data_IF_755590901065
#
_entry.id   IF_755590901065
#
_cell.length_a   1.000
_cell.length_b   1.000
_cell.length_c   1.000
_cell.angle_alpha   90.00
_cell.angle_beta   90.00
_cell.angle_gamma   90.00
#
_symmetry.space_group_name_H-M   'P 1'
#
loop_
_entity.id
_entity.type
_entity.pdbx_description
1 polymer ?
#
# COMPACT_ATOMS: atom_id res chain seq x y z
N UNK A 1 5.18 -51.73 23.80
CA UNK A 1 5.13 -50.62 22.60
C UNK A 1 4.36 -49.31 22.93
N UNK A 2 3.60 -48.84 23.86
CA UNK A 2 2.58 -48.60 23.97
C UNK A 2 2.74 -46.75 24.31
N UNK A 3 3.75 -46.66 25.40
CA UNK A 3 4.38 -45.85 26.23
C UNK A 3 5.10 -44.93 25.08
N UNK A 4 5.57 -45.07 23.73
CA UNK A 4 6.29 -43.80 22.69
C UNK A 4 5.07 -43.11 22.80
N UNK A 5 3.82 -44.00 22.36
CA UNK A 5 2.90 -43.04 21.15
C UNK A 5 2.03 -41.73 22.54
N UNK A 6 2.08 -42.39 23.65
CA UNK A 6 1.40 -41.14 24.66
C UNK A 6 2.51 -40.25 24.59
N UNK A 7 3.79 -40.25 24.75
CA UNK A 7 4.86 -39.18 24.99
C UNK A 7 4.88 -38.47 23.50
N UNK A 8 4.49 -38.68 22.20
CA UNK A 8 4.36 -38.35 20.97
C UNK A 8 3.29 -37.10 21.36
N UNK A 9 2.00 -37.57 21.84
CA UNK A 9 1.17 -36.78 21.58
C UNK A 9 0.74 -35.63 22.90
N UNK A 10 1.82 -36.16 23.81
CA UNK A 10 1.89 -34.54 24.66
C UNK A 10 2.47 -33.63 24.05
N UNK A 11 4.11 -34.19 23.49
CA UNK A 11 4.87 -33.17 22.89
C UNK A 11 4.41 -32.50 21.89
N UNK A 12 3.81 -33.07 21.06
CA UNK A 12 2.95 -32.12 19.70
C UNK A 12 1.84 -31.59 20.59
N UNK A 13 1.03 -31.41 21.64
CA UNK A 13 0.27 -30.68 21.72
C UNK A 13 1.33 -29.29 22.53
N UNK A 14 1.71 -29.41 23.24
CA UNK A 14 2.84 -28.90 23.85
C UNK A 14 3.25 -27.81 22.93
N UNK A 15 4.17 -28.39 21.96
CA UNK A 15 4.69 -27.55 20.49
C UNK A 15 3.92 -26.47 20.08
N UNK A 16 2.25 -27.36 19.91
CA UNK A 16 1.40 -26.48 19.61
C UNK A 16 0.77 -25.41 20.42
N UNK A 17 1.01 -25.42 22.06
CA UNK A 17 0.40 -24.60 22.85
C UNK A 17 1.67 -23.03 22.27
N UNK A 18 2.87 -23.73 22.73
CA UNK A 18 3.97 -22.61 22.52
C UNK A 18 4.22 -21.80 20.78
N UNK A 19 3.46 -22.47 20.36
CA UNK A 19 3.68 -21.39 18.86
C UNK A 19 2.51 -20.80 18.92
N UNK A 20 1.35 -21.20 19.75
CA UNK A 20 -0.30 -20.17 19.75
C UNK A 20 0.07 -19.09 21.36
N UNK A 21 1.23 -19.55 21.83
CA UNK A 21 1.52 -18.57 22.96
C UNK A 21 2.41 -17.07 22.73
N UNK A 22 3.39 -17.77 21.16
CA UNK A 22 4.02 -16.72 20.77
C UNK A 22 3.36 -16.14 19.76
N UNK A 23 2.20 -16.70 19.56
CA UNK A 23 1.23 -16.28 18.20
C UNK A 23 0.62 -14.80 18.65
N UNK A 24 0.25 -15.21 20.31
CA UNK A 24 -0.38 -14.17 20.89
C UNK A 24 0.35 -13.40 21.36
N UNK A 25 1.50 -13.70 22.11
CA UNK A 25 2.25 -12.38 22.56
C UNK A 25 2.90 -11.44 21.19
N UNK A 26 3.16 -12.06 19.99
CA UNK A 26 4.16 -10.79 18.71
C UNK A 26 2.70 -10.48 17.94
N UNK A 27 1.65 -10.64 18.51
CA UNK A 27 0.32 -10.47 17.46
C UNK A 27 0.65 -11.24 16.14
N UNK A 28 1.00 -12.21 16.03
CA UNK A 28 1.24 -13.35 14.89
C UNK A 28 -0.02 -13.90 14.15
N UNK A 29 -0.71 -14.51 13.56
CA UNK A 29 -1.92 -14.57 13.02
C UNK A 29 -1.49 -16.43 12.57
N UNK A 30 -2.09 -16.85 13.71
CA UNK A 30 -1.34 -18.69 13.07
C UNK A 30 -2.95 -19.61 12.39
N UNK A 31 -2.26 -19.85 11.46
CA UNK A 31 -3.61 -21.06 10.33
C UNK A 31 -3.07 -22.36 10.65
N UNK A 32 -3.98 -23.17 11.23
CA UNK A 32 -3.16 -24.28 11.39
C UNK A 32 -3.84 -25.38 10.46
N UNK A 33 -4.91 -24.76 9.47
CA UNK A 33 -5.72 -25.34 8.07
C UNK A 33 -4.76 -25.22 7.40
N UNK A 34 -3.46 -23.86 7.22
CA UNK A 34 -2.89 -24.03 6.52
C UNK A 34 -3.74 -23.05 5.25
N UNK A 35 -4.77 -23.14 5.04
CA UNK A 35 -5.91 -22.24 3.90
C UNK A 35 -5.01 -21.07 3.35
N UNK A 36 -5.76 -20.65 2.41
CA UNK A 36 -4.92 -19.44 2.21
C UNK A 36 -6.16 -18.39 2.52
N UNK A 37 -5.14 -16.87 3.30
CA UNK A 37 -6.40 -16.36 4.32
C UNK A 37 -5.68 -15.10 3.82
N UNK A 38 -6.77 -14.02 3.82
CA UNK A 38 -6.75 -12.81 3.16
C UNK A 38 -4.93 -11.54 3.93
N UNK A 39 -4.66 -12.63 4.68
CA UNK A 39 -3.82 -11.96 5.70
C UNK A 39 -2.31 -11.49 4.72
N UNK A 40 -2.35 -11.87 3.61
CA UNK A 40 -1.45 -11.64 2.73
C UNK A 40 -0.86 -10.31 2.23
N UNK A 41 -2.60 -10.02 1.67
CA UNK A 41 -3.01 -8.77 1.56
C UNK A 41 -2.52 -7.14 1.87
N UNK A 42 -3.18 -8.37 3.16
CA UNK A 42 -3.30 -6.68 4.29
C UNK A 42 -1.70 -6.77 5.63
N UNK A 43 -0.63 -7.19 4.71
CA UNK A 43 0.64 -7.02 5.17
C UNK A 43 1.52 -6.05 4.67
N UNK A 44 0.51 -6.03 2.98
CA UNK A 44 1.07 -5.28 2.04
C UNK A 44 1.19 -3.49 2.68
N UNK A 45 1.94 -2.51 2.26
CA UNK A 45 2.26 -1.37 2.93
C UNK A 45 1.42 -0.69 1.66
N UNK A 46 0.12 -0.26 2.12
CA UNK A 46 -0.66 0.49 1.01
C UNK A 46 0.64 2.05 0.20
N UNK A 47 0.17 1.85 -0.75
CA UNK A 47 1.18 2.39 -2.25
C UNK A 47 0.39 3.46 -2.84
N UNK A 48 -0.90 4.05 -2.37
CA UNK A 48 -1.88 4.38 -3.25
C UNK A 48 -1.38 5.95 -3.05
N UNK A 49 -0.95 6.34 -2.14
CA UNK A 49 -0.42 8.11 -2.13
C UNK A 49 1.00 8.04 -2.75
N UNK A 50 1.59 7.31 -2.32
CA UNK A 50 3.26 7.34 -3.51
C UNK A 50 2.54 7.19 -4.73
N UNK A 51 1.76 6.85 -5.45
CA UNK A 51 1.47 6.76 -6.81
C UNK A 51 0.61 7.77 -7.04
N UNK A 52 -0.10 8.20 -6.37
CA UNK A 52 -0.95 9.72 -6.72
C UNK A 52 -0.23 10.89 -6.91
N UNK A 53 0.99 10.72 -6.14
CA UNK A 53 1.79 11.94 -6.30
C UNK A 53 3.32 11.86 -7.44
N UNK A 54 2.40 11.24 -8.75
CA UNK A 54 3.43 11.04 -9.71
C UNK A 54 4.07 12.24 -10.16
N UNK A 55 3.01 13.09 -10.42
CA UNK A 55 2.89 14.45 -10.91
C UNK A 55 3.67 15.16 -9.90
N UNK A 56 4.69 15.97 -9.81
CA UNK A 56 4.97 16.80 -8.14
C UNK A 56 3.62 18.04 -8.81
N UNK A 57 3.59 19.01 -7.72
CA UNK A 57 2.66 19.99 -7.55
C UNK A 57 3.36 21.16 -8.19
N UNK A 58 2.01 21.67 -9.47
CA UNK A 58 2.71 23.11 -10.21
C UNK A 58 1.79 24.46 -9.13
N UNK A 59 3.46 25.13 -8.92
CA UNK A 59 3.30 26.08 -7.98
C UNK A 59 3.02 27.46 -9.04
N UNK A 60 3.05 27.09 -10.31
CA UNK A 60 2.15 28.20 -11.02
C UNK A 60 0.77 28.54 -10.62
N UNK A 61 0.09 27.23 -10.04
CA UNK A 61 -1.34 27.72 -9.91
C UNK A 61 -1.71 28.16 -8.60
N UNK A 62 -0.90 28.56 -7.83
CA UNK A 62 -1.15 29.54 -6.78
C UNK A 62 0.02 30.98 -6.87
N UNK A 63 0.30 31.08 -7.91
CA UNK A 63 1.01 32.76 -8.11
C UNK A 63 -0.20 33.28 -8.89
N UNK A 64 -1.09 33.81 -8.39
CA UNK A 64 -1.97 34.82 -8.99
C UNK A 64 -1.75 35.97 -10.51
N UNK A 65 -0.81 36.02 -10.11
CA UNK A 65 -0.09 37.16 -11.33
C UNK A 65 0.29 36.14 -12.61
N UNK A 66 0.53 34.65 -12.15
CA UNK A 66 0.97 33.64 -13.26
C UNK A 66 -0.55 33.32 -13.98
N UNK A 67 -1.46 33.32 -13.26
CA UNK A 67 -2.58 32.78 -13.76
C UNK A 67 -3.31 34.17 -14.37
N UNK A 68 -3.27 35.00 -13.66
CA UNK A 68 -3.87 36.02 -14.65
C UNK A 68 -3.29 36.15 -16.10
N UNK A 69 -1.42 36.47 -15.87
CA UNK A 69 -1.01 36.66 -17.31
C UNK A 69 -1.59 34.91 -18.14
N UNK A 70 -1.57 33.82 -18.01
CA UNK A 70 -2.27 33.02 -18.67
C UNK A 70 -3.12 33.00 -19.26
N UNK A 71 -4.20 33.70 -18.33
CA UNK A 71 -5.39 33.76 -18.65
C UNK A 71 -5.56 34.99 -20.07
N UNK A 72 -4.88 36.20 -19.59
CA UNK A 72 -4.42 37.21 -20.65
C UNK A 72 -4.14 36.82 -22.20
N UNK A 73 -3.09 35.68 -22.23
CA UNK A 73 -2.29 35.37 -23.26
C UNK A 73 -3.29 34.30 -24.42
N UNK A 74 -4.41 33.79 -23.28
CA UNK A 74 -5.32 32.69 -23.70
C UNK A 74 -6.61 33.50 -24.71
N UNK A 75 -6.65 34.61 -24.03
CA UNK A 75 -7.91 35.92 -24.72
C UNK A 75 -7.24 36.77 -25.33
N UNK A 76 -5.81 37.04 -25.37
CA UNK A 76 -5.52 37.64 -26.19
C UNK A 76 -5.22 36.83 -27.79
N UNK A 77 -5.48 37.51 -29.25
CA UNK A 77 -5.81 36.94 -30.45
C UNK A 77 -4.39 36.73 -30.75
N UNK A 78 -4.32 35.35 -30.70
CA UNK A 78 -2.86 34.63 -31.30
C UNK A 78 -2.89 35.28 -32.68
N UNK A 79 -1.40 36.15 -32.47
CA UNK A 79 -1.23 36.28 -34.11
C UNK A 79 -1.18 35.33 -35.43
N UNK A 80 -2.66 35.40 -36.36
CA UNK A 80 -2.56 34.61 -37.10
C UNK A 80 -1.35 34.36 -38.26
N UNK A 81 -1.56 33.23 -38.24
CA UNK A 81 -0.06 32.87 -38.81
C UNK A 81 -0.23 33.15 -40.42
N UNK A 82 -1.05 34.18 -40.63
CA UNK A 82 -1.98 34.89 -42.43
C UNK A 82 -0.65 35.75 -43.16
N UNK A 83 0.54 36.62 -42.19
CA UNK A 83 1.01 37.63 -42.84
C UNK A 83 2.46 36.91 -43.42
N UNK A 84 2.51 35.49 -43.96
CA UNK A 84 3.65 34.91 -44.13
C UNK A 84 3.22 34.43 -45.86
N UNK A 85 2.60 35.43 -46.57
CA UNK A 85 2.70 35.20 -48.32
C UNK A 85 2.35 36.22 -48.78
#
# INVERSE_FOLDING_TARGET
>A
MASGSLKSLVTSAVTIGVTEARARIFGHMLNPTGQRSPHKILRKKLFGDKVAEWYPYDIKNEDPNVLAREEKEYFSPKPSCFNFL
#
